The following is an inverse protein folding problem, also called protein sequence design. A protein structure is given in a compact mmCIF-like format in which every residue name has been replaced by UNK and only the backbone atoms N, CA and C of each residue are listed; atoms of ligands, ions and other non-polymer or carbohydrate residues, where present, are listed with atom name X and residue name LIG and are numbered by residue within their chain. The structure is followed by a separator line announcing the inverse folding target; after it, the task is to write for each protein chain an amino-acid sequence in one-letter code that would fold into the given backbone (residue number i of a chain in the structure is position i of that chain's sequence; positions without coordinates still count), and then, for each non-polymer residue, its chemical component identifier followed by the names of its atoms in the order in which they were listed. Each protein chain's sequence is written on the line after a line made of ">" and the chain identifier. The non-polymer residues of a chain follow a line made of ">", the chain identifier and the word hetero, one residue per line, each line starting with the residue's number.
data_IF_803431931036
#
_entry.id   IF_803431931036
#
_cell.length_a   1.000
_cell.length_b   1.000
_cell.length_c   1.000
_cell.angle_alpha   90.00
_cell.angle_beta   90.00
_cell.angle_gamma   90.00
#
_symmetry.space_group_name_H-M   'P 1'
#
loop_
_entity.id
_entity.type
_entity.pdbx_description
1 polymer ?
#
# COMPACT_ATOMS: atom_id res chain seq x y z
N UNK A 1 16.91 -11.89 7.66
CA UNK A 1 16.08 -11.18 6.80
C UNK A 1 14.71 -10.83 6.88
N UNK A 2 14.37 -9.58 7.32
CA UNK A 2 12.80 -9.40 7.08
C UNK A 2 12.63 -9.01 6.17
N UNK A 3 11.16 -8.93 5.60
CA UNK A 3 10.76 -7.81 4.32
C UNK A 3 9.62 -6.93 5.17
N UNK A 4 9.81 -5.39 4.69
CA UNK A 4 8.48 -4.72 5.31
C UNK A 4 7.44 -5.53 4.26
N UNK A 5 6.15 -4.88 5.01
CA UNK A 5 4.58 -5.43 4.86
C UNK A 5 5.02 -4.48 3.30
N UNK A 6 4.99 -3.93 2.60
CA UNK A 6 4.74 -3.54 1.37
C UNK A 6 5.54 -4.11 0.45
N UNK A 7 7.18 -4.73 0.67
CA UNK A 7 7.78 -5.61 0.14
C UNK A 7 6.46 -6.89 -0.44
N UNK A 8 6.43 -7.53 0.98
CA UNK A 8 5.60 -8.61 0.72
C UNK A 8 4.07 -8.25 0.22
N UNK A 9 3.55 -7.16 0.24
CA UNK A 9 2.16 -7.36 -0.77
C UNK A 9 2.40 -7.54 -2.31
N UNK A 10 3.66 -5.90 -2.68
CA UNK A 10 4.26 -6.40 -3.98
C UNK A 10 5.06 -7.52 -4.80
N UNK A 11 5.11 -8.17 -3.70
CA UNK A 11 5.74 -9.59 -4.11
C UNK A 11 3.97 -10.74 -4.08
N UNK A 12 3.14 -10.76 -3.13
CA UNK A 12 1.84 -11.12 -3.42
C UNK A 12 1.20 -11.05 -4.59
N UNK A 13 0.89 -9.76 -4.91
CA UNK A 13 0.16 -8.90 -6.02
C UNK A 13 1.16 -9.49 -7.36
N UNK A 14 2.39 -9.87 -7.25
CA UNK A 14 2.88 -10.50 -8.46
C UNK A 14 2.70 -12.13 -8.69
N UNK A 15 2.34 -12.77 -7.80
CA UNK A 15 1.46 -14.24 -7.69
C UNK A 15 0.51 -14.00 -7.38
N UNK A 16 -0.84 -12.75 -8.39
CA UNK A 16 -1.88 -12.69 -8.15
C UNK A 16 -2.45 -13.19 -6.80
N UNK A 17 -2.12 -12.88 -5.87
CA UNK A 17 -2.66 -13.00 -4.55
C UNK A 17 -3.57 -11.61 -4.24
N UNK A 18 -4.45 -11.55 -4.20
CA UNK A 18 -5.23 -10.26 -3.56
C UNK A 18 -5.11 -9.56 -2.65
N UNK A 19 -4.18 -8.14 -2.40
CA UNK A 19 -4.21 -7.75 -1.39
C UNK A 19 -4.86 -6.16 -1.45
N UNK A 20 -5.11 -5.45 -0.12
CA UNK A 20 -5.47 -4.06 0.09
C UNK A 20 -4.73 -3.19 -0.41
N UNK A 21 -5.73 -2.14 -1.13
CA UNK A 21 -5.22 -0.83 -2.04
C UNK A 21 -4.45 -0.47 -0.92
N UNK A 22 -3.01 0.27 -1.17
CA UNK A 22 -2.25 1.02 -0.66
C UNK A 22 -1.25 1.96 -1.05
N UNK A 23 -0.03 2.80 0.11
CA UNK A 23 1.20 2.90 -0.83
C UNK A 23 1.88 3.54 0.09
N UNK A 24 3.27 3.41 -0.28
CA UNK A 24 4.38 3.73 1.01
C UNK A 24 4.63 5.46 0.75
N UNK A 25 4.46 5.90 2.20
CA UNK A 25 4.76 7.31 2.41
C UNK A 25 5.80 7.34 3.06
N UNK A 26 6.91 8.50 2.68
CA UNK A 26 8.14 8.18 3.38
C UNK A 26 8.18 10.15 4.67
N UNK A 27 6.77 10.65 4.02
CA UNK A 27 6.39 11.99 5.11
C UNK A 27 5.23 11.85 4.67
N UNK A 28 4.75 13.20 5.71
CA UNK A 28 3.66 13.52 6.21
C UNK A 28 2.76 13.87 4.79
N UNK A 29 3.30 14.66 4.09
CA UNK A 29 2.65 15.30 3.05
C UNK A 29 2.00 14.00 1.80
N UNK A 30 3.35 13.00 1.58
CA UNK A 30 3.28 11.77 0.74
C UNK A 30 1.94 11.15 1.47
N UNK A 31 1.89 10.80 2.34
CA UNK A 31 0.73 10.24 3.52
C UNK A 31 -0.69 10.64 2.97
N UNK A 32 -0.54 12.23 3.26
CA UNK A 32 -2.05 12.43 2.95
C UNK A 32 -2.39 12.39 1.42
N UNK A 33 -1.23 12.64 0.31
CA UNK A 33 -1.55 11.85 -1.34
C UNK A 33 -1.63 10.86 -1.23
N UNK A 34 -1.26 9.83 -0.24
CA UNK A 34 -1.82 8.32 -0.59
C UNK A 34 -2.93 8.13 -0.23
N UNK A 35 -3.67 8.91 0.75
CA UNK A 35 -4.40 8.47 1.39
C UNK A 35 -6.15 9.37 0.52
N UNK A 36 -5.17 10.03 -0.59
CA UNK A 36 -6.54 10.95 -0.96
C UNK A 36 -6.88 9.94 -2.33
N UNK A 37 -5.78 8.96 -2.74
CA UNK A 37 -5.63 8.39 -3.61
C UNK A 37 -6.45 7.04 -3.57
N UNK A 38 -6.76 6.95 -2.02
CA UNK A 38 -7.41 5.33 -1.84
C UNK A 38 -9.06 5.44 -1.83
N UNK A 39 -9.56 4.71 -2.29
CA UNK A 39 -10.52 4.48 -2.10
C UNK A 39 -11.74 4.66 -1.29
N UNK A 40 -12.47 5.84 -1.02
CA UNK A 40 -12.53 6.08 0.64
C UNK A 40 -14.10 5.72 0.70
N UNK A 41 -14.66 4.72 -0.36
CA UNK A 41 -15.88 3.73 -0.34
C UNK A 41 -16.13 2.84 0.68
N UNK A 42 -14.77 2.58 1.18
CA UNK A 42 -14.99 0.89 1.84
C UNK A 42 -14.93 1.07 3.70
N UNK A 43 -14.77 2.84 3.61
CA UNK A 43 -14.24 2.64 5.34
C UNK A 43 -15.63 3.14 5.86
#
# INVERSE_FOLDING_TARGET
>A
MKLHEFQAKQLFTSYRIPVPSGGVAESAEAAAGVASSLDASRW
#
